data_IF_178090120894
#
_entry.id   IF_178090120894
#
_cell.length_a   1.000
_cell.length_b   1.000
_cell.length_c   1.000
_cell.angle_alpha   90.00
_cell.angle_beta   90.00
_cell.angle_gamma   90.00
#
_symmetry.space_group_name_H-M   'P 1'
#
loop_
_entity.id
_entity.type
_entity.pdbx_description
1 polymer ?
#
# COMPACT_ATOMS: atom_id res chain seq x y z
N UNK A 1 2.13 -4.92 -23.78
CA UNK A 1 2.08 -4.22 -22.66
C UNK A 1 0.80 -3.60 -22.37
N UNK A 2 0.47 -3.12 -23.64
CA UNK A 2 -0.99 -2.50 -23.43
C UNK A 2 -1.96 -3.27 -24.30
N UNK A 3 -1.19 -4.24 -25.18
CA UNK A 3 -2.61 -5.74 -25.01
C UNK A 3 -2.92 -6.66 -24.36
N UNK A 4 -2.10 -6.41 -22.65
CA UNK A 4 -2.64 -7.72 -21.99
C UNK A 4 -3.10 -7.32 -21.44
N UNK A 5 -5.00 -8.08 -21.49
CA UNK A 5 -6.02 -8.17 -20.80
C UNK A 5 -5.70 -7.76 -19.27
N UNK A 6 -4.74 -8.83 -18.78
CA UNK A 6 -4.72 -8.05 -17.30
C UNK A 6 -4.73 -6.70 -16.95
N UNK A 7 -3.50 -5.89 -17.91
CA UNK A 7 -3.12 -5.03 -17.86
C UNK A 7 -4.11 -3.47 -17.88
N UNK A 8 -5.00 -3.83 -19.18
CA UNK A 8 -6.62 -2.92 -19.65
C UNK A 8 -7.50 -3.27 -18.39
N UNK A 9 -7.83 -4.30 -17.78
CA UNK A 9 -8.54 -4.72 -16.40
C UNK A 9 -8.05 -4.08 -15.59
N UNK A 10 -6.57 -3.75 -14.99
CA UNK A 10 -6.33 -2.90 -14.31
C UNK A 10 -6.25 -1.20 -14.65
N UNK A 11 -6.33 -0.79 -15.62
CA UNK A 11 -6.67 0.27 -15.74
C UNK A 11 -7.79 1.19 -15.97
N UNK A 12 -8.55 0.12 -16.20
CA UNK A 12 -10.15 0.63 -15.74
C UNK A 12 -10.44 0.31 -13.96
N UNK A 13 -10.17 -0.22 -13.14
CA UNK A 13 -10.10 -0.17 -11.73
C UNK A 13 -9.60 0.85 -11.30
N UNK A 14 -8.91 1.46 -12.02
CA UNK A 14 -8.02 3.27 -11.84
C UNK A 14 -8.77 4.24 -11.50
N UNK A 15 -10.01 4.02 -12.56
CA UNK A 15 -10.87 5.04 -12.57
C UNK A 15 -11.90 4.86 -11.10
N UNK A 16 -12.46 3.71 -10.75
CA UNK A 16 -13.13 3.16 -9.86
C UNK A 16 -12.83 3.52 -8.35
N UNK A 17 -11.09 3.57 -8.23
CA UNK A 17 -10.67 3.72 -7.19
C UNK A 17 -10.74 5.02 -6.72
N UNK A 18 -10.56 5.94 -7.65
CA UNK A 18 -10.90 7.66 -7.23
C UNK A 18 -12.12 8.17 -6.84
N UNK A 19 -13.43 6.75 -7.07
CA UNK A 19 -14.73 7.56 -6.45
C UNK A 19 -14.41 6.66 -4.94
N UNK A 20 -14.14 5.65 -4.96
CA UNK A 20 -13.82 4.84 -3.52
C UNK A 20 -13.75 5.65 -2.50
N UNK A 21 -11.86 6.47 -2.94
CA UNK A 21 -10.74 6.95 -2.32
C UNK A 21 -11.33 8.63 -1.83
N UNK A 22 -12.39 8.71 -2.29
CA UNK A 22 -13.02 9.98 -1.50
C UNK A 22 -14.11 9.79 -0.19
N UNK A 23 -14.85 8.49 -0.22
CA UNK A 23 -15.39 8.13 0.56
C UNK A 23 -14.70 7.97 1.92
N UNK A 24 -13.42 7.17 1.66
CA UNK A 24 -12.45 6.78 2.49
C UNK A 24 -11.30 7.98 3.21
N UNK A 25 -11.21 9.05 2.93
CA UNK A 25 -10.44 10.23 3.27
C UNK A 25 -11.43 10.30 4.05
N UNK A 26 -12.29 10.77 4.66
CA UNK A 26 -12.59 11.22 5.86
C UNK A 26 -12.37 10.58 7.33
N UNK A 27 -11.85 9.18 6.88
CA UNK A 27 -10.94 8.98 8.69
C UNK A 27 -9.93 8.93 8.55
N UNK A 28 -9.23 9.79 9.75
CA UNK A 28 -7.91 10.49 9.87
C UNK A 28 -6.17 8.74 9.95
N UNK A 29 -7.52 7.81 10.78
CA UNK A 29 -6.76 6.31 10.36
C UNK A 29 -5.98 6.02 9.21
N UNK A 30 -7.14 5.96 8.26
CA UNK A 30 -6.90 5.44 7.04
C UNK A 30 -5.78 6.49 6.04
N UNK A 31 -5.86 7.98 6.57
CA UNK A 31 -4.94 8.55 5.95
C UNK A 31 -3.93 8.30 6.16
N UNK A 32 -3.48 8.13 7.54
CA UNK A 32 -2.18 7.68 8.16
C UNK A 32 -1.67 6.51 7.57
N UNK A 33 -2.44 5.74 7.12
CA UNK A 33 -1.67 4.33 6.47
C UNK A 33 -1.77 4.95 5.17
N UNK A 34 -2.15 5.16 4.74
CA UNK A 34 -1.89 5.45 2.83
C UNK A 34 -0.32 6.39 3.12
N UNK A 35 -1.10 7.53 3.90
CA UNK A 35 0.34 8.31 3.81
C UNK A 35 1.72 7.07 4.44
N UNK A 36 1.87 6.29 5.43
CA UNK A 36 2.91 5.52 5.51
C UNK A 36 3.00 4.44 4.09
N UNK A 37 2.10 3.65 3.47
CA UNK A 37 2.43 2.95 2.64
C UNK A 37 2.70 3.47 1.01
N UNK A 38 2.62 4.90 0.69
CA UNK A 38 3.03 5.99 0.42
C UNK A 38 4.36 5.80 0.50
N UNK A 39 4.76 6.57 1.75
CA UNK A 39 6.52 6.38 1.67
C UNK A 39 7.10 5.09 1.35
N UNK A 40 6.44 4.25 1.78
CA UNK A 40 7.07 2.74 1.77
C UNK A 40 7.43 2.41 0.15
N UNK A 41 6.33 2.42 -0.54
CA UNK A 41 6.27 2.29 -2.13
C UNK A 41 7.22 3.12 -2.83
N UNK A 42 7.69 4.61 -2.12
CA UNK A 42 8.85 5.23 -2.53
C UNK A 42 9.97 5.16 -2.32
N UNK A 43 10.09 4.00 -1.14
CA UNK A 43 11.29 3.72 -0.48
C UNK A 43 11.87 2.35 -1.23
N UNK A 44 10.86 1.96 -1.45
CA UNK A 44 10.81 0.38 -2.98
C UNK A 44 11.56 1.21 -4.25
N UNK A 45 10.90 2.23 -4.80
CA UNK A 45 11.32 2.54 -6.09
C UNK A 45 12.62 2.98 -6.15
N UNK A 46 13.31 3.45 -4.89
CA UNK A 46 14.77 3.41 -4.83
C UNK A 46 15.43 2.56 -5.41
N UNK A 47 15.06 1.88 -4.73
CA UNK A 47 16.07 -0.02 -5.30
C UNK A 47 16.53 -0.21 -6.50
N UNK A 48 17.46 -0.79 -6.57
CA UNK A 48 18.10 -1.00 -8.38
C UNK A 48 17.10 -2.59 -8.57
N UNK A 49 16.37 -2.91 -8.99
CA UNK A 49 15.51 -4.49 -8.96
C UNK A 49 16.35 -5.04 -10.12
N UNK A 50 16.94 -4.32 -11.09
CA UNK A 50 17.55 -4.94 -11.84
C UNK A 50 19.31 -4.55 -11.84
N UNK A 51 20.31 -5.32 -11.94
CA UNK A 51 21.57 -5.81 -12.12
C UNK A 51 22.08 -4.27 -13.36
N UNK A 52 22.96 -2.84 -12.49
CA UNK A 52 23.54 -2.40 -13.47
C UNK A 52 24.19 -2.85 -14.10
N UNK A 53 24.90 -2.68 -15.53
CA UNK A 53 25.58 -3.01 -16.24
C UNK A 53 26.45 -1.42 -16.28
N UNK A 54 27.90 -1.49 -16.72
CA UNK A 54 28.61 -0.26 -17.06
C UNK A 54 29.26 -0.32 -17.96
N UNK A 55 29.05 1.12 -19.17
CA UNK A 55 29.84 1.14 -20.31
C UNK A 55 30.99 0.81 -20.37
N UNK A 56 31.51 -0.50 -21.10
CA UNK A 56 32.83 -1.04 -21.17
C UNK A 56 32.84 -2.18 -20.51
N UNK A 57 31.93 -2.57 -19.46
CA UNK A 57 31.76 -4.01 -18.78
C UNK A 57 31.75 -4.85 -20.14
N UNK A 58 32.64 -6.22 -20.28
CA UNK A 58 32.80 -7.29 -20.83
C UNK A 58 32.40 -8.41 -19.64
N UNK A 59 31.15 -8.92 -19.87
CA UNK A 59 30.83 -9.87 -19.35
C UNK A 59 30.56 -11.58 -20.21
N UNK A 60 31.25 -12.43 -19.73
CA UNK A 60 30.42 -13.78 -20.16
C UNK A 60 28.97 -13.87 -20.22
N UNK A 61 28.38 -15.00 -21.14
CA UNK A 61 27.42 -14.90 -21.03
C UNK A 61 27.03 -15.49 -19.64
N UNK A 62 28.22 -16.48 -18.97
CA UNK A 62 27.82 -16.83 -17.82
C UNK A 62 27.54 -15.86 -16.61
N UNK A 63 28.73 -15.44 -16.96
CA UNK A 63 28.85 -14.13 -15.98
C UNK A 63 27.52 -13.68 -15.67
N UNK A 64 27.23 -13.15 -16.65
CA UNK A 64 25.79 -12.28 -16.35
C UNK A 64 24.97 -13.34 -16.07
N UNK A 65 24.67 -14.01 -16.42
CA UNK A 65 23.43 -14.97 -15.90
C UNK A 65 23.64 -14.99 -14.06
N UNK A 66 24.66 -15.63 -14.24
CA UNK A 66 25.12 -15.64 -12.30
C UNK A 66 24.66 -14.18 -11.88
N UNK A 67 25.50 -13.20 -12.48
CA UNK A 67 24.62 -12.09 -11.63
C UNK A 67 23.31 -11.98 -11.53
N UNK A 68 22.51 -12.14 -12.84
CA UNK A 68 20.80 -12.11 -12.74
C UNK A 68 20.32 -12.44 -12.02
N UNK A 69 20.75 -13.71 -11.33
CA UNK A 69 20.79 -14.84 -10.24
C UNK A 69 20.75 -14.52 -8.86
N UNK A 70 21.79 -13.91 -8.67
CA UNK A 70 21.72 -12.92 -7.20
C UNK A 70 21.56 -12.04 -6.84
N UNK A 71 20.78 -11.26 -8.18
CA UNK A 71 20.14 -9.84 -7.88
C UNK A 71 18.54 -9.83 -8.42
N UNK A 72 18.30 -11.57 -9.12
CA UNK A 72 17.12 -11.80 -8.51
C UNK A 72 16.62 -12.30 -7.21
N UNK A 73 17.62 -13.01 -6.66
CA UNK A 73 17.94 -13.28 -5.27
C UNK A 73 17.27 -12.32 -4.12
N UNK A 74 18.21 -10.82 -4.38
CA UNK A 74 18.21 -9.74 -3.99
C UNK A 74 16.84 -9.13 -3.63
N UNK A 75 16.17 -9.02 -5.29
CA UNK A 75 14.95 -8.44 -5.49
C UNK A 75 13.85 -9.09 -4.62
N UNK A 76 13.50 -10.22 -4.78
CA UNK A 76 12.87 -11.19 -3.83
C UNK A 76 13.06 -11.24 -2.27
N UNK A 77 14.11 -10.84 -1.99
CA UNK A 77 14.27 -10.46 -0.61
C UNK A 77 13.30 -8.97 0.09
N UNK A 78 14.03 -8.32 -1.08
CA UNK A 78 13.55 -6.75 -0.39
C UNK A 78 12.16 -6.66 -0.82
N UNK A 79 11.82 -7.54 -1.84
CA UNK A 79 10.13 -7.43 -2.51
C UNK A 79 9.14 -8.06 -0.88
N UNK A 80 9.48 -9.20 -0.65
CA UNK A 80 9.07 -10.11 0.72
C UNK A 80 9.15 -8.85 1.73
N UNK A 81 10.28 -8.29 2.58
CA UNK A 81 9.86 -6.87 3.33
C UNK A 81 9.13 -5.70 3.19
N UNK A 82 9.45 -5.34 1.83
CA UNK A 82 7.77 -4.64 1.51
C UNK A 82 6.56 -4.90 1.39
N UNK A 83 6.55 -6.43 1.12
CA UNK A 83 5.01 -6.64 1.55
C UNK A 83 4.92 -6.74 2.92
N UNK A 84 6.14 -7.55 4.05
CA UNK A 84 5.68 -7.23 5.53
C UNK A 84 5.20 -6.44 6.06
N UNK A 85 6.32 -4.86 5.58
CA UNK A 85 5.65 -3.88 6.13
C UNK A 85 4.74 -3.29 5.53
N UNK A 86 4.28 -3.80 4.54
CA UNK A 86 2.84 -2.89 4.07
C UNK A 86 1.71 -4.13 4.78
N UNK A 87 2.27 -5.41 4.94
CA UNK A 87 0.99 -5.97 5.94
C UNK A 87 1.23 -5.23 7.42
N UNK A 88 2.20 -5.00 8.07
CA UNK A 88 2.17 -4.27 9.40
C UNK A 88 1.14 -3.11 9.32
N UNK A 89 1.26 -2.46 8.49
CA UNK A 89 0.68 -1.18 8.44
C UNK A 89 -0.84 -1.30 8.46
N UNK A 90 -1.08 -2.51 7.27
CA UNK A 90 -2.93 -2.46 7.36
C UNK A 90 -3.05 -3.57 8.83
N UNK A 91 -2.15 -3.94 8.81
CA UNK A 91 -2.75 -5.09 10.88
C UNK A 91 -2.93 -4.29 11.57
N UNK A 92 -2.14 -3.25 11.96
CA UNK A 92 -1.41 -1.95 12.80
C UNK A 92 -2.91 -0.99 12.49
N UNK A 93 -3.78 -0.68 11.59
CA UNK A 93 -4.64 0.10 10.92
C UNK A 93 -6.00 -0.85 11.50
N UNK A 94 -6.07 -1.78 10.81
CA UNK A 94 -7.18 -2.74 11.67
C UNK A 94 -7.18 -2.47 13.60
N UNK A 95 -6.16 -2.70 14.11
CA UNK A 95 -5.58 -3.08 15.32
C UNK A 95 -6.26 -1.50 15.88
N UNK A 96 -6.05 -0.95 15.33
CA UNK A 96 -6.32 0.90 15.67
C UNK A 96 -7.65 1.15 16.24
N UNK A 97 -8.27 0.74 14.99
CA UNK A 97 -9.69 0.87 14.11
C UNK A 97 -10.54 -0.21 15.59
N UNK A 98 -9.99 -1.18 15.81
CA UNK A 98 -10.40 -2.02 16.79
C UNK A 98 -10.25 -1.65 18.25
N UNK A 99 -9.20 -0.67 19.00
CA UNK A 99 -9.18 -0.03 19.76
C UNK A 99 -10.20 0.81 20.27
N UNK A 100 -9.47 1.81 19.17
CA UNK A 100 -11.02 2.74 19.34
C UNK A 100 -12.81 2.96 19.35
N UNK A 101 -12.77 1.62 18.80
CA UNK A 101 -13.95 1.05 19.08
C UNK A 101 -14.27 0.58 20.50
N UNK A 102 -13.69 -0.37 21.12
CA UNK A 102 -13.29 -0.89 22.34
C UNK A 102 -13.68 0.18 23.15
N UNK A 103 -12.71 1.71 23.34
CA UNK A 103 -12.65 2.43 23.85
C UNK A 103 -14.01 3.06 24.47
N UNK A 104 -14.87 3.19 22.80
CA UNK A 104 -16.10 4.25 23.13
C UNK A 104 -16.91 3.39 23.37
N UNK A 105 -17.13 1.89 23.21
CA UNK A 105 -18.34 1.02 23.94
C UNK A 105 -18.29 1.05 25.44
N UNK A 106 -16.84 1.25 25.87
CA UNK A 106 -16.04 1.13 27.30
C UNK A 106 -17.20 2.24 27.76
N UNK A 107 -16.90 3.48 27.06
CA UNK A 107 -17.60 4.93 27.57
C UNK A 107 -18.46 5.01 27.67
N UNK A 108 -19.55 4.74 27.07
CA UNK A 108 -20.89 4.38 26.77
C UNK A 108 -21.05 3.46 27.87
N UNK A 109 -20.71 2.14 28.39
CA UNK A 109 -21.03 1.73 29.41
C UNK A 109 -20.95 2.27 30.49
N UNK A 110 -19.87 3.14 31.21
CA UNK A 110 -19.24 4.01 32.31
C UNK A 110 -20.63 4.72 32.15
N UNK A 111 -20.79 5.71 31.31
CA UNK A 111 -21.52 7.31 31.06
C UNK A 111 -22.98 6.17 31.51
N UNK A 112 -23.24 5.15 30.74
CA UNK A 112 -24.82 4.49 31.18
C UNK A 112 -25.01 4.14 33.23
N UNK A 113 -23.99 3.97 33.55
CA UNK A 113 -23.82 3.37 34.99
C UNK A 113 -23.65 5.13 36.04
N UNK A 114 -22.56 6.13 35.00
CA UNK A 114 -22.83 7.36 35.86
C UNK A 114 -24.05 8.14 35.93
N UNK A 115 -24.96 8.42 34.77
CA UNK A 115 -26.15 8.66 34.51
C UNK A 115 -26.88 8.39 35.93
N UNK A 116 -26.60 7.27 36.27
CA UNK A 116 -27.74 6.82 37.22
C UNK A 116 -27.48 7.25 38.62
N UNK A 117 -26.36 7.87 38.60
CA UNK A 117 -25.49 8.54 40.07
C UNK A 117 -25.56 10.19 40.36
N UNK A 118 -24.93 10.77 38.88
CA UNK A 118 -24.91 12.02 38.75
C UNK A 118 -25.51 13.41 38.73
N UNK A 119 -24.84 14.01 39.43
CA UNK A 119 -25.82 15.48 39.87
C UNK A 119 -25.91 16.59 38.87
N UNK A 120 -24.99 16.34 37.73
CA UNK A 120 -24.32 17.13 36.64
C UNK A 120 -25.99 17.56 35.94
N UNK A 121 -26.28 18.75 35.04
CA UNK A 121 -27.69 18.99 34.42
C UNK A 121 -27.48 18.22 33.30
N UNK A 122 -28.79 18.48 33.51
CA UNK A 122 -29.29 17.46 32.06
C UNK A 122 -29.39 17.65 30.59
N UNK A 123 -28.90 18.99 30.82
CA UNK A 123 -28.31 19.50 29.77
C UNK A 123 -26.89 18.95 28.71
N UNK A 124 -26.12 19.40 29.86
CA UNK A 124 -24.81 18.69 29.83
C UNK A 124 -24.32 17.04 29.56
N UNK A 125 -25.31 16.32 30.13
CA UNK A 125 -25.47 14.78 30.02
C UNK A 125 -26.47 14.65 28.53
N UNK A 126 -27.11 15.18 28.45
CA UNK A 126 -27.41 15.14 26.78
C UNK A 126 -26.50 14.90 25.66
N UNK A 127 -25.96 16.30 26.04
CA UNK A 127 -25.01 16.84 24.50
C UNK A 127 -23.62 15.81 24.39
N UNK A 128 -23.72 15.31 25.82
CA UNK A 128 -22.15 14.36 25.64
C UNK A 128 -22.64 13.02 25.70
N UNK A 129 -24.31 12.82 25.82
CA UNK A 129 -24.61 11.16 24.85
C UNK A 129 -24.95 11.66 23.32
N UNK A 130 -25.04 12.48 23.69
CA UNK A 130 -25.33 12.69 21.87
C UNK A 130 -24.24 12.79 21.04
N UNK A 131 -22.84 13.19 21.55
CA UNK A 131 -21.41 13.33 20.86
C UNK A 131 -21.06 12.24 20.75
N UNK A 132 -21.32 10.65 21.85
CA UNK A 132 -20.60 9.47 22.15
C UNK A 132 -21.11 8.66 21.27
N UNK A 133 -22.77 9.02 20.49
CA UNK A 133 -23.30 7.87 19.68
C UNK A 133 -22.93 8.70 18.43
N UNK A 134 -22.69 9.81 18.24
CA UNK A 134 -22.04 10.23 16.90
C UNK A 134 -20.80 9.76 16.34
N UNK A 135 -20.14 10.26 17.85
CA UNK A 135 -18.83 8.96 17.77
C UNK A 135 -18.79 7.38 17.55
N UNK A 136 -19.73 7.19 17.81
CA UNK A 136 -19.99 5.40 17.69
C UNK A 136 -20.47 4.99 16.19
N UNK A 137 -21.05 5.86 15.77
CA UNK A 137 -21.54 5.71 14.79
C UNK A 137 -20.75 5.72 13.51
N UNK A 138 -19.70 7.24 13.94
CA UNK A 138 -18.69 7.18 12.91
C UNK A 138 -17.30 5.93 12.76
N UNK A 139 -17.34 5.68 14.03
CA UNK A 139 -16.63 4.68 14.21
C UNK A 139 -17.05 2.93 13.20
N UNK A 140 -18.73 3.06 13.98
CA UNK A 140 -18.93 1.81 12.87
C UNK A 140 -19.19 1.97 11.54
N UNK A 141 -19.18 2.89 10.90
CA UNK A 141 -18.78 3.61 9.64
C UNK A 141 -17.81 2.93 9.24
N UNK A 142 -16.35 3.64 10.14
CA UNK A 142 -15.20 3.11 9.56
C UNK A 142 -14.76 1.74 9.82
N UNK A 143 -15.43 0.95 10.37
CA UNK A 143 -15.38 -0.38 10.58
C UNK A 143 -15.49 -1.18 9.63
N UNK A 144 -16.85 -0.73 9.24
CA UNK A 144 -17.42 -1.32 7.57
C UNK A 144 -16.08 -0.63 6.97
N UNK A 145 -15.99 0.21 6.87
CA UNK A 145 -14.84 1.06 5.32
C UNK A 145 -13.43 0.41 5.11
N UNK A 146 -13.38 -0.67 6.47
CA UNK A 146 -11.84 -1.51 6.46
C UNK A 146 -11.82 -2.16 5.35
N UNK A 147 -12.65 -2.91 4.45
CA UNK A 147 -12.66 -4.04 3.52
C UNK A 147 -12.70 -3.44 2.73
N UNK A 148 -12.88 -1.90 2.00
CA UNK A 148 -13.05 -1.42 1.32
C UNK A 148 -11.92 -0.32 0.90
N UNK A 149 -11.50 -0.07 2.36
CA UNK A 149 -9.80 0.62 2.27
C UNK A 149 -8.27 -0.31 2.02
N UNK A 150 -8.98 -1.59 2.68
CA UNK A 150 -7.99 -2.51 1.88
C UNK A 150 -7.94 -2.89 0.61
N UNK A 151 -8.97 -3.14 -0.39
CA UNK A 151 -9.20 -3.23 -1.65
C UNK A 151 -8.61 -1.96 -2.25
N UNK A 152 -8.58 -0.90 -2.11
CA UNK A 152 -7.94 0.53 -2.22
C UNK A 152 -6.44 0.22 -1.97
N UNK A 153 -6.25 0.15 -1.28
CA UNK A 153 -4.49 0.00 -1.19
C UNK A 153 -3.87 -1.17 -1.67
N UNK A 154 -4.56 -2.56 -1.94
CA UNK A 154 -4.15 -3.57 -2.89
C UNK A 154 -3.70 -3.20 -4.21
N UNK A 155 -4.79 -2.35 -4.47
CA UNK A 155 -5.23 -2.01 -6.22
C UNK A 155 -4.00 -0.83 -6.39
N UNK A 156 -3.90 -0.22 -5.47
CA UNK A 156 -2.97 0.98 -5.84
C UNK A 156 -1.54 0.34 -5.10
N UNK A 157 -1.44 -0.31 -4.85
CA UNK A 157 0.05 -1.52 -4.50
C UNK A 157 0.75 -2.01 -5.85
N UNK A 158 -0.86 -2.56 -6.38
CA UNK A 158 -0.78 -2.67 -7.74
C UNK A 158 0.06 -1.95 -9.01
N UNK A 159 -0.77 -1.04 -9.15
CA UNK A 159 -0.63 0.12 -9.72
C UNK A 159 0.33 0.67 -9.85
N UNK A 160 1.22 0.98 -8.54
CA UNK A 160 2.67 1.44 -8.27
C UNK A 160 4.04 0.75 -8.66
N UNK A 161 3.42 -0.85 -8.54
CA UNK A 161 4.71 -2.01 -8.86
C UNK A 161 4.50 -2.17 -10.26
N UNK A 162 3.78 -2.20 -11.05
CA UNK A 162 3.74 -2.15 -12.36
C UNK A 162 4.18 -0.90 -13.05
N UNK A 163 3.95 0.20 -12.34
CA UNK A 163 4.57 1.25 -12.66
C UNK A 163 6.41 1.37 -12.49
N UNK A 164 6.73 1.00 -11.20
CA UNK A 164 8.08 0.84 -11.24
C UNK A 164 8.80 -0.31 -11.99
N UNK A 165 7.91 -1.43 -12.24
CA UNK A 165 8.74 -2.73 -13.33
C UNK A 165 8.29 -2.06 -14.77
N UNK A 166 7.75 -1.23 -15.01
CA UNK A 166 7.49 -0.24 -16.76
C UNK A 166 8.71 0.11 -16.71
N UNK A 167 8.97 1.31 -15.77
CA UNK A 167 9.73 1.78 -15.84
C UNK A 167 11.27 1.83 -15.80
N UNK A 168 11.66 1.00 -14.30
CA UNK A 168 12.94 0.12 -14.62
C UNK A 168 13.51 -0.58 -15.25
N UNK A 169 12.39 -1.51 -16.00
CA UNK A 169 12.63 -2.37 -17.51
C UNK A 169 13.06 -1.45 -18.73
N UNK A 170 12.47 -0.07 -19.00
CA UNK A 170 12.84 0.90 -20.02
C UNK A 170 13.89 1.64 -19.57
N UNK A 171 14.31 1.72 -18.23
CA UNK A 171 16.02 2.37 -18.03
C UNK A 171 16.84 1.78 -18.45
N UNK A 172 16.72 0.40 -17.77
CA UNK A 172 17.73 -0.98 -18.02
C UNK A 172 17.77 -1.22 -19.70
N UNK A 173 16.83 -0.92 -20.30
CA UNK A 173 17.33 -1.69 -21.54
C UNK A 173 17.70 -0.48 -22.67
N UNK A 174 16.82 1.32 -22.24
CA UNK A 174 17.70 1.89 -22.80
C UNK A 174 19.35 2.13 -22.53
N UNK A 175 19.72 1.93 -21.34
CA UNK A 175 20.77 1.83 -20.71
C UNK A 175 21.93 0.53 -21.51
N UNK A 176 21.41 -0.09 -21.72
CA UNK A 176 22.31 -1.50 -21.84
C UNK A 176 21.73 -1.98 -23.64
N UNK A 177 21.60 -0.92 -24.18
CA UNK A 177 21.07 -1.67 -25.43
C UNK A 177 22.07 -2.14 -26.31
N UNK A 178 23.32 -1.75 -26.36
CA UNK A 178 24.40 -1.79 -27.19
C UNK A 178 24.70 -3.64 -26.74
N UNK A 179 24.84 -3.57 -25.09
CA UNK A 179 25.14 -4.83 -24.70
C UNK A 179 24.62 -5.72 -25.07
N UNK A 180 23.04 -5.58 -24.75
CA UNK A 180 22.22 -6.41 -25.53
C UNK A 180 21.85 -7.00 -26.53
N UNK A 181 22.35 -5.99 -27.71
CA UNK A 181 22.29 -6.22 -28.95
C UNK A 181 23.20 -7.11 -29.76
N UNK A 182 24.70 -6.58 -28.65
CA UNK A 182 25.88 -7.49 -28.96
C UNK A 182 25.59 -9.32 -28.38
N UNK A 183 24.92 -9.23 -27.33
CA UNK A 183 24.80 -10.62 -26.95
C UNK A 183 23.80 -11.31 -27.83
N UNK A 184 22.83 -10.61 -28.51
CA UNK A 184 21.60 -11.09 -29.48
C UNK A 184 22.06 -11.85 -30.64
N UNK A 185 23.64 -10.93 -31.24
CA UNK A 185 24.05 -11.65 -32.41
C UNK A 185 25.40 -12.33 -32.13
N UNK A 186 25.92 -12.74 -31.20
CA UNK A 186 26.78 -14.19 -30.19
C UNK A 186 25.64 -15.40 -30.48
N UNK A 187 24.71 -15.02 -30.21
CA UNK A 187 23.62 -16.56 -30.40
C UNK A 187 23.19 -17.13 -31.46
N UNK A 188 23.58 -16.42 -32.73
CA UNK A 188 23.34 -16.99 -33.83
C UNK A 188 25.16 -16.84 -35.03
N UNK A 189 26.30 -17.07 -33.72
CA UNK A 189 27.31 -17.91 -34.25
C UNK A 189 27.82 -19.28 -33.76
#
# INVERSE_FOLDING_TARGET
WLSNARFSRFSQRRSEISKTHLLLMNNRIFQMALFEIRRVILEYQQLTLLPKLFPGMTLSLNDFETMVKRHTKDTLEYTKKFYNHIKTILDMTRETCGKKLHIILKCLEEDNITFNTSSGSIYEQRIRKENLRKELEQMQNDIRNICPFLNLCSAMLASCLCDIQRDTLSQFVLTNATFLTKLHLSDFD
#
